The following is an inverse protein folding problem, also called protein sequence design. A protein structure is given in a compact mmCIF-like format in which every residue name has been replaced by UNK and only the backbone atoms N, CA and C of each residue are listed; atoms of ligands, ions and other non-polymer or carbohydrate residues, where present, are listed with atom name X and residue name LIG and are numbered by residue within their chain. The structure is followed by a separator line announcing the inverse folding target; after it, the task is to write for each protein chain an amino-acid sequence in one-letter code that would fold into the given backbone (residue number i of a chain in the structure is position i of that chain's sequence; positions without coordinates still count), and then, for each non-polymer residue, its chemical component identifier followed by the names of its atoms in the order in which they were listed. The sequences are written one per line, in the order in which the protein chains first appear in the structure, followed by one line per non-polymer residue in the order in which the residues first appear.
data_IF_300247903163
#
_entry.id   IF_300247903163
#
_cell.length_a   1.000
_cell.length_b   1.000
_cell.length_c   1.000
_cell.angle_alpha   90.00
_cell.angle_beta   90.00
_cell.angle_gamma   90.00
#
_symmetry.space_group_name_H-M   'P 1'
#
loop_
_entity.id
_entity.type
_entity.pdbx_description
1 polymer ?
#
# COMPACT_ATOMS: atom_id res chain seq x y z
N UNK A 1 2.55 -4.65 4.32
CA UNK A 1 1.93 -4.62 3.27
C UNK A 1 2.23 -3.51 1.93
N UNK A 2 2.12 -3.72 0.95
CA UNK A 2 2.47 -2.78 0.26
C UNK A 2 1.87 -3.18 -1.53
N UNK A 3 1.83 -2.48 -2.56
CA UNK A 3 1.87 -2.95 -3.75
C UNK A 3 2.71 -4.09 -4.34
N UNK A 4 3.99 -4.44 -3.65
CA UNK A 4 4.79 -5.48 -4.38
C UNK A 4 4.39 -7.01 -3.39
N UNK A 5 3.77 -6.27 -2.43
CA UNK A 5 3.20 -7.63 -1.25
C UNK A 5 1.87 -7.27 -0.92
N UNK A 6 0.77 -7.53 -1.53
CA UNK A 6 -0.61 -7.25 -1.12
C UNK A 6 -1.43 -8.08 -0.12
N UNK A 7 -0.97 -9.16 -0.32
CA UNK A 7 -1.30 -9.88 1.42
C UNK A 7 -2.90 -10.28 1.00
N UNK A 8 -3.77 -10.34 0.18
CA UNK A 8 -4.66 -10.76 0.04
C UNK A 8 -5.54 -11.67 0.60
N UNK A 9 -4.85 -12.82 0.53
CA UNK A 9 -5.23 -14.25 1.39
C UNK A 9 -5.25 -13.54 3.02
N UNK A 10 -4.26 -13.18 3.71
CA UNK A 10 -3.87 -12.98 5.32
C UNK A 10 -5.19 -11.81 5.13
N UNK A 11 -5.29 -10.49 4.16
CA UNK A 11 -6.28 -9.47 4.54
C UNK A 11 -7.93 -10.28 4.55
N UNK A 12 -7.93 -10.80 3.96
CA UNK A 12 -9.39 -11.40 3.81
C UNK A 12 -9.52 -12.39 4.95
N UNK A 13 -8.52 -13.18 5.64
CA UNK A 13 -8.53 -13.65 6.99
C UNK A 13 -8.97 -13.06 7.85
N UNK A 14 -8.21 -11.55 7.98
CA UNK A 14 -8.47 -11.11 9.39
C UNK A 14 -10.09 -10.01 8.94
N UNK A 15 -10.37 -9.75 8.21
CA UNK A 15 -11.81 -9.54 7.63
C UNK A 15 -13.03 -9.76 8.06
N UNK A 16 -12.68 -11.53 8.13
CA UNK A 16 -13.48 -12.80 8.69
C UNK A 16 -13.44 -12.73 9.70
N UNK A 17 -12.29 -12.09 10.48
CA UNK A 17 -12.49 -12.11 11.83
C UNK A 17 -12.39 -10.83 12.70
N UNK A 18 -12.96 -9.86 11.67
CA UNK A 18 -13.02 -8.87 12.68
C UNK A 18 -11.81 -8.00 13.10
N UNK A 19 -10.56 -8.56 12.17
CA UNK A 19 -9.46 -7.98 12.47
C UNK A 19 -8.95 -6.99 11.66
N UNK A 20 -8.96 -5.49 12.48
CA UNK A 20 -8.13 -4.45 11.68
C UNK A 20 -6.60 -4.84 10.98
N UNK A 21 -6.24 -4.90 10.03
CA UNK A 21 -5.00 -4.79 9.19
C UNK A 21 -4.08 -3.55 9.11
N UNK A 22 -2.90 -3.23 9.55
CA UNK A 22 -1.92 -2.23 9.57
C UNK A 22 -1.41 -2.04 8.79
N UNK A 23 -0.92 -1.50 7.95
CA UNK A 23 0.11 -1.53 6.63
C UNK A 23 1.31 -0.68 6.99
N UNK A 24 2.41 -1.98 7.97
CA UNK A 24 3.43 -1.04 7.74
C UNK A 24 4.55 -0.88 6.63
N UNK A 25 5.09 0.02 6.61
CA UNK A 25 6.07 0.51 5.54
C UNK A 25 5.08 0.43 3.92
N UNK A 26 4.23 1.27 4.29
CA UNK A 26 2.87 1.16 2.94
C UNK A 26 3.42 1.99 1.55
N UNK A 27 4.17 2.32 1.57
CA UNK A 27 4.96 3.01 0.72
C UNK A 27 6.04 1.89 0.12
N UNK A 28 6.23 0.97 0.31
CA UNK A 28 7.33 -0.15 0.60
C UNK A 28 8.57 0.33 0.45
N UNK A 29 9.18 1.63 0.94
CA UNK A 29 10.62 2.00 1.31
C UNK A 29 11.64 1.42 0.44
N UNK A 30 11.23 2.04 -0.76
CA UNK A 30 11.95 1.81 -2.21
C UNK A 30 11.78 0.34 -2.77
N UNK A 31 10.80 -0.57 -2.80
CA UNK A 31 10.72 -1.37 -3.18
C UNK A 31 9.79 -1.59 -4.14
N UNK A 32 8.86 -0.68 -3.74
CA UNK A 32 7.65 0.07 -4.80
C UNK A 32 8.28 1.52 -5.74
N UNK A 33 8.15 0.83 -7.36
CA UNK A 33 8.31 1.94 -7.83
C UNK A 33 7.41 2.82 -8.16
N UNK A 34 7.25 3.78 -7.30
CA UNK A 34 6.03 4.83 -7.41
C UNK A 34 5.65 5.22 -8.86
N UNK A 35 6.83 5.47 -9.88
CA UNK A 35 6.30 5.94 -11.15
C UNK A 35 5.93 4.83 -12.00
N UNK A 36 6.24 3.64 -11.47
CA UNK A 36 5.20 2.56 -12.81
C UNK A 36 3.81 2.73 -12.51
N UNK A 37 3.65 1.96 -14.49
CA UNK A 37 2.36 1.65 -14.36
C UNK A 37 1.81 0.52 -13.78
N UNK A 38 0.54 0.13 -12.51
CA UNK A 38 -0.42 1.34 -12.51
C UNK A 38 -0.62 2.77 -12.09
N UNK A 39 0.49 2.42 -11.09
CA UNK A 39 0.09 3.90 -10.02
C UNK A 39 0.65 5.21 -10.51
N UNK A 40 1.14 5.51 -11.51
CA UNK A 40 1.48 6.79 -12.42
C UNK A 40 0.44 6.59 -13.32
N UNK A 41 -0.30 5.74 -13.64
CA UNK A 41 -1.88 6.46 -14.60
C UNK A 41 -2.75 6.40 -13.56
N UNK A 42 -2.82 5.67 -12.92
CA UNK A 42 -3.79 6.53 -11.49
C UNK A 42 -3.25 7.72 -10.70
N UNK A 43 -2.25 7.92 -10.73
CA UNK A 43 -2.21 9.70 -10.33
C UNK A 43 -2.29 10.53 -11.37
N UNK A 44 -2.13 10.20 -12.44
CA UNK A 44 -2.21 10.86 -13.51
C UNK A 44 -3.72 11.29 -13.76
N UNK A 45 -4.86 10.24 -13.71
CA UNK A 45 -6.08 10.01 -13.67
C UNK A 45 -7.17 11.16 -12.57
N UNK A 46 -6.43 10.85 -11.39
CA UNK A 46 -7.16 11.77 -10.14
C UNK A 46 -5.94 12.69 -9.72
N UNK A 47 -5.13 13.61 -10.91
CA UNK A 47 -4.44 14.71 -10.58
C UNK A 47 -4.14 14.63 -9.41
N UNK A 48 -3.01 13.28 -8.79
CA UNK A 48 -2.32 13.29 -7.10
C UNK A 48 -1.08 12.92 -7.44
N UNK A 49 -0.56 12.51 -6.09
CA UNK A 49 1.04 11.86 -6.60
C UNK A 49 0.64 10.55 -6.31
N UNK A 50 2.30 10.01 -7.15
CA UNK A 50 1.64 8.53 -6.97
C UNK A 50 1.95 7.71 -5.33
N UNK A 51 2.46 8.52 -4.06
CA UNK A 51 2.25 8.44 -3.05
C UNK A 51 1.22 8.31 -2.43
N UNK A 52 -0.02 9.32 -2.84
CA UNK A 52 -1.46 9.17 -2.72
C UNK A 52 -1.71 8.36 -3.21
N UNK A 53 -1.56 7.92 -4.60
CA UNK A 53 -2.45 6.43 -4.88
C UNK A 53 -2.31 5.47 -4.49
N UNK A 54 -0.76 5.13 -3.91
CA UNK A 54 -0.69 3.99 -2.96
C UNK A 54 -1.14 3.95 -1.73
N UNK A 55 -1.22 5.28 -0.96
CA UNK A 55 -1.96 4.99 0.31
C UNK A 55 -3.38 5.06 0.18
N UNK A 56 -4.45 5.95 -0.30
CA UNK A 56 -5.56 5.56 -1.06
C UNK A 56 -5.49 4.11 -1.50
N UNK A 57 -5.21 3.02 -1.97
CA UNK A 57 -5.04 1.57 -2.35
C UNK A 57 -4.81 1.02 -1.16
N UNK A 58 -4.24 1.31 -0.07
CA UNK A 58 -4.57 0.71 1.04
C UNK A 58 -6.03 1.19 1.96
N UNK A 59 -6.37 2.10 2.07
CA UNK A 59 -7.56 2.40 2.68
C UNK A 59 -9.02 2.14 1.84
N UNK A 60 -8.97 2.27 0.29
CA UNK A 60 -9.92 1.59 -0.55
C UNK A 60 -10.24 0.08 -0.27
N UNK A 61 -9.12 -0.73 -0.01
CA UNK A 61 -9.22 -2.00 0.56
C UNK A 61 -9.30 -2.46 1.90
N UNK A 62 -9.66 -1.63 2.70
CA UNK A 62 -10.10 -1.52 4.27
C UNK A 62 -8.90 -1.72 5.32
N UNK A 63 -7.67 -1.33 4.69
CA UNK A 63 -6.24 -1.10 5.30
C UNK A 63 -6.10 0.18 6.03
N UNK A 64 -5.10 0.07 7.00
CA UNK A 64 -4.88 1.37 7.67
C UNK A 64 -3.16 1.25 7.39
N UNK A 65 -2.85 2.20 6.69
CA UNK A 65 -1.39 2.34 6.03
C UNK A 65 -0.79 3.26 7.19
N UNK A 66 0.52 3.10 7.53
CA UNK A 66 1.22 4.06 8.50
C UNK A 66 2.10 4.65 8.13
N UNK A 67 2.16 5.41 7.13
CA UNK A 67 3.59 6.14 6.66
C UNK A 67 4.07 7.05 7.19
N UNK A 68 5.40 6.89 7.09
CA UNK A 68 6.43 7.73 7.55
C UNK A 68 7.15 8.73 7.01
N UNK A 69 7.29 10.36 7.11
CA UNK A 69 7.65 10.93 6.58
C UNK A 69 8.72 11.90 7.26
N UNK A 70 9.81 12.37 7.25
CA UNK A 70 10.87 13.87 8.22
C UNK A 70 10.05 15.15 7.36
N UNK A 71 9.44 15.25 6.57
CA UNK A 71 9.27 16.19 5.51
C UNK A 71 7.71 16.46 5.69
N UNK A 72 7.94 17.75 6.00
CA UNK A 72 6.20 18.57 6.54
C UNK A 72 5.10 18.63 5.28
N UNK A 73 6.08 18.88 4.33
CA UNK A 73 5.47 19.15 2.61
C UNK A 73 4.65 17.18 2.99
N UNK A 74 5.57 16.22 2.58
CA UNK A 74 5.39 14.75 2.21
C UNK A 74 4.42 14.34 3.44
N UNK A 75 4.07 14.82 5.08
CA UNK A 75 3.41 14.41 5.89
C UNK A 75 2.22 15.35 5.52
N UNK A 76 2.16 16.45 5.04
CA UNK A 76 0.23 16.77 4.56
C UNK A 76 0.00 16.00 3.48
N UNK A 77 0.64 15.72 2.32
CA UNK A 77 0.41 14.52 1.21
C UNK A 77 0.41 13.94 1.56
N UNK A 78 0.58 12.81 2.17
CA UNK A 78 0.19 11.63 2.79
C UNK A 78 -1.14 11.21 3.38
N UNK A 79 -1.47 12.41 4.07
CA UNK A 79 -2.37 12.63 4.67
C UNK A 79 -4.10 13.34 3.63
N UNK A 80 -3.40 14.36 2.40
CA UNK A 80 -4.63 14.12 1.93
C UNK A 80 -4.53 13.46 0.99
N UNK A 81 -5.52 12.20 1.28
CA UNK A 81 -6.14 10.98 0.43
C UNK A 81 -7.10 10.76 0.30
N UNK A 82 -8.15 11.74 1.10
CA UNK A 82 -9.22 11.25 1.66
C UNK A 82 -10.33 12.11 0.07
N UNK A 83 -9.84 12.88 -0.94
CA UNK A 83 -10.69 14.31 -1.79
C UNK A 83 -10.74 13.45 -3.13
N UNK A 84 -10.50 12.16 -3.01
CA UNK A 84 -10.62 11.08 -4.19
C UNK A 84 -10.84 9.50 -4.36
N UNK A 85 -11.40 8.43 -4.82
CA UNK A 85 -11.33 7.32 -4.57
C UNK A 85 -11.09 6.43 -5.70
N UNK A 86 -10.04 5.81 -5.39
CA UNK A 86 -9.58 4.42 -6.84
C UNK A 86 -10.77 3.52 -7.51
N UNK A 87 -10.64 3.36 -8.52
CA UNK A 87 -11.94 2.53 -9.30
C UNK A 87 -11.53 1.39 -8.77
N UNK A 88 -12.47 0.39 -8.88
CA UNK A 88 -12.32 -1.17 -8.77
C UNK A 88 -11.01 -1.94 -9.40
N UNK A 89 -10.53 -1.30 -11.13
CA UNK A 89 -9.82 -1.86 -11.87
C UNK A 89 -8.55 -1.29 -11.13
N UNK A 90 -8.31 0.38 -10.87
CA UNK A 90 -7.32 0.49 -10.36
C UNK A 90 -6.43 0.11 -9.07
N UNK A 91 -7.98 -0.40 -8.57
CA UNK A 91 -7.64 -1.14 -7.19
C UNK A 91 -6.75 -2.25 -7.46
N UNK A 92 -7.63 -3.24 -8.70
CA UNK A 92 -7.26 -4.73 -9.06
C UNK A 92 -5.12 -4.31 -9.68
N UNK A 93 -5.47 -3.78 -10.76
CA UNK A 93 -4.22 -3.14 -11.14
C UNK A 93 -2.88 -3.14 -10.21
N UNK A 94 -2.91 -2.19 -8.88
CA UNK A 94 -2.24 -2.01 -8.39
C UNK A 94 -2.01 -3.27 -7.17
N UNK A 95 -2.69 -4.14 -7.27
CA UNK A 95 -2.58 -5.53 -6.40
C UNK A 95 -2.27 -6.26 -7.35
N UNK A 96 -2.80 -6.55 -8.73
CA UNK A 96 -1.56 -7.54 -9.28
C UNK A 96 -0.16 -7.07 -9.60
N UNK A 97 0.49 -6.14 -9.05
CA UNK A 97 1.70 -6.00 -8.90
C UNK A 97 2.37 -6.82 -8.08
N UNK A 98 1.84 -7.51 -7.00
CA UNK A 98 2.37 -8.09 -6.21
C UNK A 98 3.14 -9.46 -6.48
N UNK A 99 4.52 -9.91 -5.99
CA UNK A 99 5.09 -11.47 -6.19
C UNK A 99 4.85 -11.63 -5.18
N UNK A 100 5.35 -13.25 -5.65
CA UNK A 100 4.64 -14.48 -5.23
C UNK A 100 5.77 -13.97 -3.58
N UNK A 101 7.10 -13.74 -3.31
CA UNK A 101 8.14 -13.06 -2.38
C UNK A 101 7.60 -11.76 -1.80
N UNK A 102 7.32 -10.99 -2.21
CA UNK A 102 7.44 -9.38 -1.88
C UNK A 102 7.68 -9.21 -0.70
N UNK A 103 7.88 -9.88 0.81
CA UNK A 103 8.30 -9.51 2.18
C UNK A 103 9.56 -8.28 1.97
N UNK A 104 9.83 -7.79 2.88
CA UNK A 104 10.80 -6.92 3.19
C UNK A 104 11.61 -7.73 4.06
N UNK A 105 13.02 -7.30 3.34
CA UNK A 105 14.23 -7.73 4.34
C UNK A 105 14.47 -9.53 4.42
N UNK A 106 13.48 -10.23 4.00
CA UNK A 106 13.66 -11.53 4.39
C UNK A 106 12.68 -11.93 5.63
N UNK A 107 12.09 -10.74 6.39
CA UNK A 107 11.74 -11.14 7.56
C UNK A 107 10.31 -12.15 7.55
N UNK A 108 10.91 -13.20 7.26
CA UNK A 108 9.43 -13.97 7.26
C UNK A 108 9.07 -14.65 8.54
N UNK A 109 7.57 -14.43 9.04
CA UNK A 109 7.10 -14.77 10.38
C UNK A 109 7.40 -15.74 10.61
N UNK A 110 7.58 -16.80 10.49
CA UNK A 110 7.37 -18.31 10.60
C UNK A 110 8.72 -19.08 10.74
N UNK A 111 9.60 -17.72 10.44
CA UNK A 111 10.96 -18.32 10.87
C UNK A 111 12.11 -16.83 11.25
N UNK A 112 11.66 -15.83 11.12
CA UNK A 112 12.27 -14.68 11.86
C UNK A 112 12.19 -14.88 13.19
N UNK A 113 13.76 -14.41 13.82
CA UNK A 113 13.64 -14.17 15.10
C UNK A 113 14.71 -12.33 15.29
N UNK A 114 13.96 -11.32 15.88
CA UNK A 114 14.57 -10.53 16.21
C UNK A 114 15.67 -10.67 17.63
N UNK A 115 16.99 -9.90 17.46
CA UNK A 115 18.14 -10.45 18.04
C UNK A 115 18.36 -8.93 18.96
#
# INVERSE_FOLDING_TARGET
IHPRFPQDDLVAVHERLGIVTESWSPLGKGSVDLDAEPIAAAAAEHGVSPAQVVLRWHLDRGLLPLPKSADPGRQRENLDVFGFALSADEIEAISAMGVADGRRFDGDPDTHEEM
#
